data_IF_286472741643
#
_entry.id   IF_286472741643
#
_cell.length_a   1.000
_cell.length_b   1.000
_cell.length_c   1.000
_cell.angle_alpha   90.00
_cell.angle_beta   90.00
_cell.angle_gamma   90.00
#
_symmetry.space_group_name_H-M   'P 1'
#
loop_
_entity.id
_entity.type
_entity.pdbx_description
1 polymer ?
#
# COMPACT_ATOMS: atom_id res chain seq x y z
N UNK A 1 15.67 -1.96 -21.66
CA UNK A 1 15.53 -2.08 -20.04
C UNK A 1 14.30 -3.40 -19.87
N UNK A 2 14.41 -4.03 -19.00
CA UNK A 2 12.80 -5.22 -18.61
C UNK A 2 12.42 -3.92 -17.83
N UNK A 3 11.24 -4.05 -18.31
CA UNK A 3 10.35 -3.24 -16.86
C UNK A 3 10.06 -4.23 -15.91
N UNK A 4 10.30 -3.41 -14.40
CA UNK A 4 10.18 -4.45 -13.08
C UNK A 4 8.89 -4.43 -13.48
N UNK A 5 8.53 -5.86 -12.72
CA UNK A 5 7.17 -6.36 -12.62
C UNK A 5 6.73 -6.00 -11.13
N UNK A 6 5.31 -6.06 -10.80
CA UNK A 6 4.73 -6.08 -9.42
C UNK A 6 5.23 -7.07 -8.41
N UNK A 7 5.23 -8.39 -8.81
CA UNK A 7 6.11 -9.31 -8.21
C UNK A 7 7.62 -9.21 -7.35
N UNK A 8 8.08 -8.79 -8.47
CA UNK A 8 9.72 -7.77 -8.42
C UNK A 8 10.02 -6.84 -7.30
N UNK A 9 8.66 -5.83 -7.94
CA UNK A 9 8.84 -4.68 -6.91
C UNK A 9 8.24 -5.05 -5.18
N UNK A 10 7.03 -6.31 -5.02
CA UNK A 10 6.79 -6.50 -3.81
C UNK A 10 8.19 -7.36 -3.41
N UNK A 11 9.31 -8.07 -3.97
CA UNK A 11 10.38 -8.90 -3.09
C UNK A 11 11.12 -7.50 -2.70
N UNK A 12 11.68 -6.38 -3.45
CA UNK A 12 12.68 -5.87 -3.67
C UNK A 12 12.51 -5.23 -2.37
N UNK A 13 11.38 -4.77 -1.88
CA UNK A 13 11.13 -3.95 -0.92
C UNK A 13 10.37 -4.44 0.39
N UNK A 14 10.50 -5.81 0.28
CA UNK A 14 10.45 -6.26 1.64
C UNK A 14 8.53 -6.02 1.39
N UNK A 15 7.75 -6.49 0.76
CA UNK A 15 6.42 -5.88 0.85
C UNK A 15 5.48 -7.05 2.15
N UNK A 16 5.13 -7.34 2.71
CA UNK A 16 4.29 -9.09 3.34
C UNK A 16 3.08 -8.72 2.76
N UNK A 17 2.32 -7.66 2.43
CA UNK A 17 0.98 -7.68 2.17
C UNK A 17 1.01 -6.67 1.20
N UNK A 18 0.74 -6.70 -0.59
CA UNK A 18 0.47 -5.78 -0.92
C UNK A 18 -0.86 -6.46 -1.85
N UNK A 19 -1.91 -4.95 -1.55
CA UNK A 19 -3.16 -4.88 -1.84
C UNK A 19 -3.73 -3.99 -2.96
N UNK A 20 -4.55 -4.17 -3.60
CA UNK A 20 -5.00 -3.72 -5.17
C UNK A 20 -6.39 -3.23 -4.76
N UNK A 21 -7.11 -1.97 -4.66
CA UNK A 21 -8.21 -1.37 -4.42
C UNK A 21 -8.72 -1.19 -5.77
N UNK A 22 -10.00 -2.08 -6.00
CA UNK A 22 -11.05 -1.77 -6.90
C UNK A 22 -12.13 -0.96 -6.79
N UNK A 23 -11.97 0.23 -6.41
CA UNK A 23 -13.46 1.01 -6.07
C UNK A 23 -15.07 0.76 -6.75
N UNK A 24 -14.46 0.42 -7.76
CA UNK A 24 -15.96 0.00 -9.15
C UNK A 24 -16.47 -1.63 -8.91
N UNK A 25 -15.71 -2.11 -8.67
CA UNK A 25 -15.95 -3.50 -8.17
C UNK A 25 -16.13 -3.51 -6.59
N UNK A 26 -16.11 -2.75 -5.84
CA UNK A 26 -15.82 -2.65 -4.62
C UNK A 26 -14.90 -4.07 -3.95
N UNK A 27 -14.10 -4.12 -4.67
CA UNK A 27 -13.00 -5.47 -4.20
C UNK A 27 -12.06 -5.22 -4.27
N UNK A 28 -10.98 -5.83 -3.08
CA UNK A 28 -9.83 -5.79 -2.90
C UNK A 28 -9.17 -7.33 -3.55
N UNK A 29 -7.91 -7.02 -3.88
CA UNK A 29 -7.18 -7.97 -4.39
C UNK A 29 -5.63 -8.02 -3.55
N UNK A 30 -5.44 -8.94 -3.27
CA UNK A 30 -4.62 -9.62 -1.88
C UNK A 30 -3.46 -11.10 -2.32
N UNK A 31 -2.21 -9.65 -2.55
CA UNK A 31 -1.33 -11.06 -2.76
C UNK A 31 -0.64 -10.95 -1.32
N UNK A 32 -0.33 -12.17 -0.59
CA UNK A 32 0.38 -12.04 0.42
C UNK A 32 1.95 -12.95 -0.18
N UNK A 33 2.68 -13.05 0.54
CA UNK A 33 4.62 -13.10 0.41
C UNK A 33 4.49 -14.04 1.86
N UNK A 34 5.72 -14.72 2.07
CA UNK A 34 5.89 -15.83 2.75
C UNK A 34 6.53 -14.67 4.36
N UNK A 35 6.18 -13.05 3.65
CA UNK A 35 6.98 -12.58 5.12
C UNK A 35 6.19 -12.05 5.88
N UNK A 36 6.63 -12.82 7.41
CA UNK A 36 5.30 -12.10 8.47
C UNK A 36 5.24 -10.65 8.65
N UNK A 37 4.12 -10.03 8.94
CA UNK A 37 3.73 -8.84 9.56
C UNK A 37 3.96 -8.82 11.40
N UNK A 38 4.42 -8.04 11.62
CA UNK A 38 4.44 -8.26 13.31
C UNK A 38 2.85 -8.38 13.75
N UNK A 39 2.24 -7.22 12.64
CA UNK A 39 0.97 -6.65 13.66
C UNK A 39 0.02 -6.78 12.51
N UNK A 40 -1.82 -7.55 12.55
CA UNK A 40 -2.26 -7.61 11.47
C UNK A 40 -3.08 -6.52 11.48
N UNK A 41 -2.83 -5.81 12.92
CA UNK A 41 -3.98 -4.43 13.06
C UNK A 41 -4.07 -3.73 11.99
N UNK A 42 -3.45 -3.10 11.18
CA UNK A 42 -3.44 -1.88 10.20
C UNK A 42 -3.96 -2.51 8.92
N UNK A 43 -4.00 -3.94 8.53
CA UNK A 43 -4.25 -4.75 7.33
C UNK A 43 -5.77 -5.00 7.67
N UNK A 44 -6.56 -5.56 9.09
CA UNK A 44 -8.32 -5.67 9.54
C UNK A 44 -8.70 -4.17 9.71
N UNK A 45 -8.25 -3.67 9.89
CA UNK A 45 -9.01 -1.95 9.74
C UNK A 45 -9.22 -1.48 8.59
N UNK A 46 -7.90 -1.45 7.65
CA UNK A 46 -7.63 -0.76 6.30
C UNK A 46 -8.50 -1.78 5.05
N UNK A 47 -8.52 -3.04 5.53
CA UNK A 47 -9.17 -3.69 4.59
C UNK A 47 -10.13 -4.70 4.50
N UNK A 48 -9.87 -5.85 5.98
CA UNK A 48 -10.80 -6.51 6.38
C UNK A 48 -12.13 -5.91 6.95
N UNK A 49 -12.20 -4.73 7.81
CA UNK A 49 -13.01 -3.68 8.28
C UNK A 49 -13.80 -3.17 7.72
N UNK A 50 -13.33 -2.89 5.96
CA UNK A 50 -13.42 -1.59 5.52
C UNK A 50 -13.45 -1.69 4.19
N UNK A 51 -14.37 -1.29 2.97
CA UNK A 51 -14.72 -1.76 1.61
C UNK A 51 -13.34 -0.71 0.43
N UNK A 52 -13.40 -0.86 -0.48
CA UNK A 52 -12.71 -0.42 -1.55
C UNK A 52 -13.08 1.09 -1.95
N UNK A 53 -14.57 0.99 -1.67
CA UNK A 53 -15.55 2.00 -2.22
C UNK A 53 -15.29 3.02 -0.85
N UNK A 54 -15.20 2.61 0.17
CA UNK A 54 -15.02 3.66 1.31
C UNK A 54 -13.33 3.87 1.38
N UNK A 55 -12.53 3.18 1.06
CA UNK A 55 -11.11 3.62 1.67
C UNK A 55 -11.04 4.53 -0.30
N UNK A 56 -11.48 4.36 -0.91
CA UNK A 56 -11.05 5.38 -1.94
C UNK A 56 -12.38 6.90 -1.69
N UNK A 57 -12.93 6.50 -1.24
CA UNK A 57 -13.95 7.48 -0.76
C UNK A 57 -12.73 9.04 0.78
N UNK A 58 -12.30 8.06 1.06
CA UNK A 58 -11.39 8.92 2.25
C UNK A 58 -9.90 9.05 1.18
N UNK A 59 -9.34 8.83 0.28
CA UNK A 59 -8.36 8.91 -0.37
C UNK A 59 -8.83 10.17 -0.99
N UNK A 60 -9.86 10.26 -1.95
CA UNK A 60 -10.07 11.07 -2.78
C UNK A 60 -10.49 12.82 -2.06
N UNK A 61 -10.50 12.85 -0.89
CA UNK A 61 -10.63 13.75 0.31
C UNK A 61 -8.82 14.33 0.86
N UNK A 62 -8.08 13.28 0.58
CA UNK A 62 -6.41 13.35 1.09
C UNK A 62 -5.77 14.12 -0.12
N UNK A 63 -5.36 15.56 0.28
CA UNK A 63 -4.33 16.17 -0.65
C UNK A 63 -3.00 16.21 -0.88
N UNK A 64 -2.56 15.25 0.26
CA UNK A 64 -1.31 14.64 0.25
C UNK A 64 -1.23 12.83 0.01
N UNK A 65 -0.63 12.02 -0.99
CA UNK A 65 -0.33 11.48 -0.92
C UNK A 65 1.12 11.01 -1.27
N UNK A 66 2.26 9.43 -1.16
CA UNK A 66 1.06 8.55 -0.40
C UNK A 66 0.98 9.12 0.95
N UNK A 67 -0.42 8.13 1.79
CA UNK A 67 -0.37 7.92 2.87
C UNK A 67 0.17 7.09 3.85
N UNK A 68 0.79 7.13 4.54
CA UNK A 68 1.49 6.30 5.62
C UNK A 68 0.79 6.40 7.00
N UNK A 69 0.64 5.09 7.34
CA UNK A 69 -0.23 4.47 9.07
C UNK A 69 1.07 3.64 9.39
N UNK A 70 1.16 3.57 10.78
CA UNK A 70 1.81 2.97 11.66
C UNK A 70 1.13 2.24 12.83
N UNK A 71 1.44 0.84 13.02
CA UNK A 71 1.25 0.65 14.04
C UNK A 71 2.20 -0.61 14.93
N UNK A 72 2.83 -0.19 16.01
CA UNK A 72 3.95 -0.87 16.05
C UNK A 72 5.29 -0.68 15.72
N UNK A 73 5.50 -1.81 15.04
CA UNK A 73 6.85 -1.74 13.93
C UNK A 73 6.15 -2.07 12.53
N UNK A 74 4.35 -2.45 12.24
CA UNK A 74 3.94 -2.61 11.03
C UNK A 74 3.42 -1.37 10.35
N UNK A 75 3.80 -0.90 9.48
CA UNK A 75 3.78 0.28 8.13
C UNK A 75 2.40 -0.61 7.18
N UNK A 76 1.64 0.82 6.63
CA UNK A 76 0.47 0.83 5.85
C UNK A 76 0.93 1.71 4.76
N UNK A 77 1.63 1.61 3.47
CA UNK A 77 1.41 2.81 2.67
C UNK A 77 0.32 2.68 1.92
N UNK A 78 -0.83 3.89 1.53
CA UNK A 78 -1.57 3.79 0.81
C UNK A 78 -1.54 4.80 -0.19
N UNK A 79 -1.28 4.16 -1.75
CA UNK A 79 -1.04 4.59 -2.97
C UNK A 79 -2.30 5.14 -3.42
N UNK A 80 -2.60 6.13 -4.56
CA UNK A 80 -3.45 6.26 -5.30
C UNK A 80 -2.89 6.56 -6.82
N UNK A 81 -3.86 5.44 -7.55
CA UNK A 81 -4.03 5.56 -9.06
C UNK A 81 -5.06 6.08 -9.90
N UNK A 82 -5.03 7.58 -9.87
CA UNK A 82 -6.34 8.12 -10.19
C UNK A 82 -6.68 7.89 -12.09
N UNK A 83 -5.75 7.62 -13.04
CA UNK A 83 -5.91 7.62 -14.25
C UNK A 83 -6.82 5.88 -13.95
N UNK A 84 -6.78 5.20 -13.37
CA UNK A 84 -6.57 3.43 -13.41
C UNK A 84 -8.02 3.93 -12.36
N UNK A 85 -8.40 4.86 -11.38
CA UNK A 85 -9.29 4.86 -10.91
C UNK A 85 -8.45 3.65 -9.69
N UNK A 86 -7.84 3.19 -9.00
CA UNK A 86 -7.61 2.41 -7.92
C UNK A 86 -6.51 2.50 -7.37
N UNK A 87 -6.34 1.72 -6.04
CA UNK A 87 -5.50 2.04 -5.00
C UNK A 87 -4.76 0.83 -4.47
N UNK A 88 -3.36 1.50 -4.39
CA UNK A 88 -2.52 0.42 -3.63
C UNK A 88 -1.96 0.74 -2.29
N UNK A 89 -2.51 -0.67 -1.23
CA UNK A 89 -2.29 -0.46 0.40
C UNK A 89 -0.54 -1.50 0.18
N UNK A 90 0.56 -1.27 0.62
CA UNK A 90 2.17 -1.76 0.84
C UNK A 90 2.00 -2.15 2.43
N UNK A 91 1.97 -3.38 2.73
CA UNK A 91 2.17 -3.57 4.25
C UNK A 91 3.50 -4.05 4.21
N UNK A 92 4.20 -3.67 5.35
CA UNK A 92 5.94 -4.10 5.76
C UNK A 92 5.77 -3.83 7.01
N UNK A 93 6.72 -4.48 7.53
CA UNK A 93 7.53 -4.21 8.81
C UNK A 93 8.89 -3.33 8.81
N UNK A 94 8.97 -2.31 9.62
CA UNK A 94 9.70 -1.34 9.66
C UNK A 94 9.73 -0.17 10.92
N UNK A 95 11.29 -0.44 11.33
CA UNK A 95 11.67 0.09 12.66
C UNK A 95 11.97 1.48 11.89
N UNK A 96 12.19 2.42 11.05
CA UNK A 96 12.28 3.32 10.68
C UNK A 96 11.90 4.81 11.40
N UNK A 97 12.56 5.78 11.61
CA UNK A 97 11.59 7.08 12.29
C UNK A 97 10.28 7.55 10.94
N UNK A 98 9.95 8.32 11.79
CA UNK A 98 8.60 9.32 10.50
C UNK A 98 8.90 9.97 8.90
N UNK A 99 10.36 10.56 9.25
CA UNK A 99 10.85 10.97 7.95
C UNK A 99 11.66 10.06 6.87
N UNK A 100 12.01 9.02 7.51
CA UNK A 100 12.70 7.99 6.81
C UNK A 100 11.49 7.00 6.07
N UNK A 101 10.36 6.70 7.00
CA UNK A 101 9.09 6.18 6.36
C UNK A 101 8.20 6.94 5.35
N UNK A 102 8.42 8.42 5.51
CA UNK A 102 8.01 8.98 4.50
C UNK A 102 8.91 9.50 3.36
N UNK A 103 9.94 9.17 3.62
CA UNK A 103 10.83 9.44 2.09
C UNK A 103 10.85 7.81 0.94
N UNK A 104 10.34 6.89 1.94
CA UNK A 104 10.48 5.50 1.81
C UNK A 104 9.23 5.58 1.01
N UNK A 105 7.88 5.79 1.49
CA UNK A 105 6.43 5.74 1.19
C UNK A 105 6.53 6.39 -0.26
N UNK A 106 7.24 7.32 -0.18
CA UNK A 106 7.00 8.84 -1.70
C UNK A 106 8.83 7.72 -2.79
N UNK A 107 9.08 7.46 -2.29
CA UNK A 107 10.01 6.35 -3.71
C UNK A 107 8.96 4.98 -4.47
N UNK A 108 8.01 4.22 -3.43
CA UNK A 108 7.50 3.00 -3.38
C UNK A 108 6.23 4.20 -4.22
N UNK A 109 5.88 4.57 -4.10
CA UNK A 109 4.90 5.55 -4.92
C UNK A 109 5.16 5.51 -6.48
N UNK A 110 6.47 6.15 -6.31
CA UNK A 110 6.83 6.37 -7.91
C UNK A 110 7.34 5.54 -8.38
N UNK A 111 7.88 4.92 -8.12
CA UNK A 111 8.27 3.18 -8.52
C UNK A 111 7.20 2.37 -8.89
N UNK A 112 5.94 2.33 -8.12
CA UNK A 112 4.79 1.78 -8.36
C UNK A 112 4.12 2.40 -9.59
N UNK A 113 3.97 3.60 -9.47
CA UNK A 113 3.41 4.20 -10.35
C UNK A 113 4.32 4.07 -12.36
N UNK A 114 5.24 3.70 -12.25
CA UNK A 114 5.99 3.35 -13.04
C UNK A 114 5.63 2.04 -13.62
N UNK A 115 5.49 1.24 -12.49
CA UNK A 115 5.35 -0.22 -12.97
C UNK A 115 3.88 -0.37 -13.32
N UNK A 116 3.12 -0.14 -12.90
CA UNK A 116 1.38 0.02 -13.36
C UNK A 116 0.94 0.57 -14.67
#
# INVERSE_FOLDING_TARGET
MKKMTVNEFIEKNHIALFVKGDPKKNRFHITKTALPLESNVLFEQLILYNTAKNLWKYLKKQTLLPRNWRHGNTRCILCRCDDKKVFYALFYNSEQDFEEDYCFAKRLDKELKEII
#
